data_IF_877388495727
#
_entry.id   IF_877388495727
#
_cell.length_a   1.000
_cell.length_b   1.000
_cell.length_c   1.000
_cell.angle_alpha   90.00
_cell.angle_beta   90.00
_cell.angle_gamma   90.00
#
_symmetry.space_group_name_H-M   'P 1'
#
loop_
_entity.id
_entity.type
_entity.pdbx_description
1 polymer ?
#
# COMPACT_ATOMS: atom_id res chain seq x y z
N UNK A 1 -20.78 -26.21 27.94
CA UNK A 1 -21.54 -26.14 26.50
C UNK A 1 -21.70 -24.46 26.57
N UNK A 2 -20.75 -24.01 26.01
CA UNK A 2 -20.83 -22.59 25.83
C UNK A 2 -21.86 -22.31 24.51
N UNK A 3 -22.28 -21.32 24.60
CA UNK A 3 -22.90 -20.53 23.23
C UNK A 3 -22.31 -19.62 22.70
N UNK A 4 -21.24 -19.98 22.38
CA UNK A 4 -20.33 -18.67 22.09
C UNK A 4 -20.29 -18.78 19.80
N UNK A 5 -20.55 -17.76 19.69
CA UNK A 5 -20.36 -17.28 18.09
C UNK A 5 -18.66 -17.52 17.76
N UNK A 6 -18.82 -17.45 16.27
CA UNK A 6 -17.49 -18.53 15.64
C UNK A 6 -16.31 -17.17 16.19
N UNK A 7 -16.89 -15.61 16.06
CA UNK A 7 -15.67 -14.83 16.68
C UNK A 7 -15.78 -15.10 17.44
N UNK A 8 -16.66 -15.32 18.73
CA UNK A 8 -15.79 -15.55 20.52
C UNK A 8 -15.01 -16.52 20.85
N UNK A 9 -15.69 -17.13 19.89
CA UNK A 9 -14.21 -18.47 19.95
C UNK A 9 -13.03 -18.17 19.57
N UNK A 10 -12.89 -18.10 18.54
CA UNK A 10 -11.67 -17.57 17.84
C UNK A 10 -10.68 -16.43 18.47
N UNK A 11 -11.49 -15.34 18.75
CA UNK A 11 -10.80 -14.71 19.84
C UNK A 11 -10.40 -14.63 20.89
N UNK A 12 -11.26 -15.89 21.80
CA UNK A 12 -10.69 -16.62 22.98
C UNK A 12 -9.11 -17.77 22.46
N UNK A 13 -9.51 -18.10 21.46
CA UNK A 13 -8.77 -18.93 20.98
C UNK A 13 -7.04 -18.15 20.51
N UNK A 14 -7.30 -16.77 20.29
CA UNK A 14 -6.03 -16.34 20.24
C UNK A 14 -5.59 -15.58 21.36
N UNK A 15 -6.53 -15.31 22.60
CA UNK A 15 -5.83 -14.57 23.57
C UNK A 15 -5.56 -16.13 24.56
N UNK A 16 -5.86 -17.40 24.26
CA UNK A 16 -5.34 -18.64 25.01
C UNK A 16 -3.82 -18.53 24.42
N UNK A 17 -4.01 -18.42 22.83
CA UNK A 17 -2.52 -18.93 22.07
C UNK A 17 -1.49 -17.93 22.46
N UNK A 18 -1.75 -16.42 22.90
CA UNK A 18 -0.87 -15.27 23.25
C UNK A 18 -0.15 -16.08 24.45
N UNK A 19 -0.72 -16.63 25.59
CA UNK A 19 0.02 -16.91 26.52
C UNK A 19 -0.28 -15.58 27.48
N UNK A 20 -0.49 -16.05 29.24
CA UNK A 20 -0.39 -14.66 29.75
C UNK A 20 0.63 -13.59 29.43
N UNK A 21 0.69 -13.04 29.32
CA UNK A 21 1.88 -11.96 28.70
C UNK A 21 2.98 -11.63 29.96
N UNK A 22 4.11 -12.95 30.27
CA UNK A 22 4.78 -12.28 31.48
C UNK A 22 5.54 -10.84 31.87
N UNK A 23 5.11 -10.11 31.00
CA UNK A 23 5.98 -8.74 31.34
C UNK A 23 5.02 -7.92 31.38
N UNK A 24 5.22 -6.50 32.59
CA UNK A 24 4.93 -5.28 32.19
C UNK A 24 5.72 -4.60 31.13
N UNK A 25 5.09 -4.67 30.03
CA UNK A 25 5.72 -4.02 28.63
C UNK A 25 5.92 -2.50 29.10
N UNK A 26 6.93 -1.87 29.48
CA UNK A 26 6.67 -0.39 29.39
C UNK A 26 7.11 0.00 27.88
N UNK A 27 6.25 0.61 27.23
CA UNK A 27 6.26 1.01 25.79
C UNK A 27 7.54 1.87 25.73
N UNK A 28 8.19 1.26 25.69
CA UNK A 28 9.30 2.72 25.44
C UNK A 28 9.60 3.45 24.07
N UNK A 29 8.96 3.66 23.42
CA UNK A 29 8.45 4.30 22.47
C UNK A 29 7.68 3.94 21.60
N UNK A 30 6.40 4.48 21.66
CA UNK A 30 5.21 4.49 20.62
C UNK A 30 5.47 5.10 19.89
N UNK A 31 6.16 4.70 18.80
CA UNK A 31 6.25 5.47 17.10
C UNK A 31 4.67 5.75 16.70
N UNK A 32 4.34 6.55 17.37
CA UNK A 32 3.07 7.48 16.73
C UNK A 32 3.59 8.07 15.30
N UNK A 33 3.69 7.10 14.18
CA UNK A 33 3.69 8.04 13.06
C UNK A 33 2.45 8.67 12.99
N UNK A 34 2.51 10.20 13.51
CA UNK A 34 1.58 10.67 12.97
C UNK A 34 0.92 10.95 11.92
N UNK A 35 -0.33 10.70 11.51
CA UNK A 35 -1.23 11.13 9.91
C UNK A 35 -0.88 12.13 9.12
N UNK A 36 0.47 13.08 9.93
CA UNK A 36 0.94 14.49 8.90
C UNK A 36 2.20 13.69 8.64
N UNK A 37 2.82 12.87 8.73
CA UNK A 37 3.97 12.12 8.44
C UNK A 37 3.81 11.41 7.09
N UNK A 38 2.67 10.35 7.35
CA UNK A 38 2.08 9.64 5.90
C UNK A 38 1.18 10.68 5.03
N UNK A 39 0.87 11.69 5.45
CA UNK A 39 0.64 12.63 4.34
C UNK A 39 1.12 13.31 3.46
N UNK A 40 2.26 13.63 3.93
CA UNK A 40 3.13 14.41 3.67
C UNK A 40 4.66 13.02 2.78
N UNK A 41 4.63 12.11 3.44
CA UNK A 41 4.87 10.95 1.96
C UNK A 41 3.91 10.49 0.66
N UNK A 42 2.76 10.50 1.19
CA UNK A 42 1.72 10.57 0.20
C UNK A 42 2.28 11.48 -1.00
N UNK A 43 2.00 12.82 0.11
CA UNK A 43 2.28 13.89 -1.47
C UNK A 43 3.78 14.11 -2.09
N UNK A 44 4.68 13.89 -1.32
CA UNK A 44 6.01 13.83 -2.50
C UNK A 44 6.04 12.67 -3.21
N UNK A 45 5.17 11.46 -2.47
CA UNK A 45 5.26 10.22 -3.60
C UNK A 45 4.59 10.38 -4.98
N UNK A 46 3.82 11.15 -4.62
CA UNK A 46 2.46 11.81 -5.87
C UNK A 46 3.18 12.39 -7.17
N UNK A 47 4.19 13.97 -6.14
CA UNK A 47 4.80 14.39 -6.87
C UNK A 47 5.96 14.18 -7.74
N UNK A 48 6.55 12.72 -6.92
CA UNK A 48 7.84 12.28 -7.55
C UNK A 48 7.37 11.20 -8.55
N UNK A 49 6.59 11.04 -8.47
CA UNK A 49 5.98 9.76 -9.41
C UNK A 49 5.38 10.74 -10.83
N UNK A 50 4.89 11.58 -10.33
CA UNK A 50 4.20 12.92 -11.56
C UNK A 50 5.23 13.06 -12.75
N UNK A 51 6.39 13.67 -11.77
CA UNK A 51 7.73 13.89 -12.44
C UNK A 51 8.07 13.03 -13.18
N UNK A 52 8.16 12.04 -12.66
CA UNK A 52 9.19 10.94 -12.91
C UNK A 52 8.48 10.13 -14.39
N UNK A 53 6.88 9.54 -14.35
CA UNK A 53 6.10 9.53 -15.27
C UNK A 53 6.45 10.48 -16.61
N UNK A 54 6.06 11.53 -16.29
CA UNK A 54 6.37 12.99 -17.48
C UNK A 54 7.57 12.79 -18.12
N UNK A 55 8.74 12.24 -17.52
CA UNK A 55 10.12 12.48 -17.66
C UNK A 55 10.35 11.13 -18.52
N UNK A 56 9.35 9.94 -18.29
CA UNK A 56 9.26 8.54 -18.78
C UNK A 56 8.29 8.81 -20.46
N UNK A 57 7.45 9.76 -19.99
CA UNK A 57 6.67 9.77 -21.50
C UNK A 57 7.33 10.59 -22.35
N UNK A 58 7.77 12.14 -22.01
CA UNK A 58 8.41 12.96 -23.12
C UNK A 58 9.92 11.86 -23.51
N UNK A 59 10.04 11.36 -22.49
CA UNK A 59 11.18 11.05 -23.87
C UNK A 59 11.30 9.57 -24.50
N UNK A 60 10.44 8.77 -23.75
CA UNK A 60 9.72 7.70 -25.13
C UNK A 60 8.64 8.37 -26.29
N UNK A 61 8.30 9.00 -26.01
CA UNK A 61 7.57 9.97 -27.30
C UNK A 61 9.18 10.76 -28.26
N UNK A 62 10.23 11.39 -27.68
CA UNK A 62 11.56 11.98 -28.40
C UNK A 62 11.50 10.85 -29.04
N UNK A 63 12.27 9.85 -28.35
CA UNK A 63 13.17 9.31 -29.12
C UNK A 63 12.44 7.81 -29.77
N UNK A 64 11.25 7.40 -29.56
CA UNK A 64 10.71 6.17 -30.24
C UNK A 64 9.35 6.50 -31.07
N UNK A 65 9.08 7.76 -30.88
CA UNK A 65 8.09 8.72 -32.37
C UNK A 65 6.87 7.69 -31.81
N UNK A 66 6.25 7.10 -33.03
CA UNK A 66 4.85 6.73 -32.94
C UNK A 66 5.04 5.16 -32.18
N UNK A 67 5.75 4.43 -32.01
CA UNK A 67 6.25 3.42 -31.23
C UNK A 67 6.29 4.14 -29.66
N UNK A 68 6.77 4.96 -29.09
CA UNK A 68 6.43 5.44 -28.30
C UNK A 68 4.82 5.83 -27.44
N UNK A 69 4.31 6.32 -28.77
CA UNK A 69 3.00 6.32 -28.62
C UNK A 69 2.23 5.20 -27.60
N UNK A 70 2.66 3.82 -28.32
CA UNK A 70 2.00 2.73 -28.24
C UNK A 70 2.40 2.10 -26.83
N UNK A 71 3.80 2.53 -26.32
CA UNK A 71 4.79 1.95 -25.51
C UNK A 71 3.77 2.57 -24.16
N UNK A 72 3.73 3.91 -24.41
CA UNK A 72 2.78 5.32 -23.15
C UNK A 72 1.40 4.56 -23.29
N UNK A 73 1.08 4.41 -24.06
CA UNK A 73 -0.29 3.30 -24.10
C UNK A 73 -0.48 1.90 -23.07
N UNK A 74 0.39 1.34 -23.32
CA UNK A 74 0.59 -0.12 -22.76
C UNK A 74 1.07 0.07 -21.18
N UNK A 75 2.18 1.56 -21.25
CA UNK A 75 1.97 1.77 -19.53
C UNK A 75 0.87 2.03 -19.10
N UNK A 76 0.10 3.26 -19.61
CA UNK A 76 -1.27 3.04 -18.72
C UNK A 76 -2.04 2.36 -18.60
N UNK A 77 -1.88 1.20 -19.45
CA UNK A 77 -3.29 -0.09 -19.37
C UNK A 77 -2.88 -0.68 -18.58
N UNK A 78 -0.99 -1.01 -18.07
CA UNK A 78 -0.51 -1.89 -17.55
C UNK A 78 -0.91 -1.37 -15.78
N UNK A 79 -0.90 0.15 -15.54
CA UNK A 79 -0.85 0.66 -14.29
C UNK A 79 -2.43 0.32 -13.89
N UNK A 80 -3.49 0.49 -15.08
CA UNK A 80 -4.92 0.28 -15.61
C UNK A 80 -5.20 -0.97 -14.28
N UNK A 81 -4.53 -2.12 -14.70
CA UNK A 81 -4.71 -3.48 -14.33
C UNK A 81 -3.96 -3.59 -12.99
N UNK A 82 -2.76 -3.26 -12.32
CA UNK A 82 -2.34 -3.30 -11.56
C UNK A 82 -3.69 -2.55 -10.52
N UNK A 83 -3.97 -1.59 -10.70
CA UNK A 83 -4.63 -0.50 -9.72
C UNK A 83 -6.05 -1.42 -9.97
N UNK A 84 -6.59 -1.89 -10.81
CA UNK A 84 -8.08 -2.70 -10.47
C UNK A 84 -7.90 -4.27 -9.81
N UNK A 85 -6.16 -4.50 -10.26
CA UNK A 85 -6.31 -5.62 -9.72
C UNK A 85 -6.58 -5.71 -8.09
N UNK A 86 -5.80 -4.50 -7.45
CA UNK A 86 -5.45 -4.10 -6.03
C UNK A 86 -6.80 -3.62 -5.61
N UNK A 87 -7.83 -3.21 -5.89
CA UNK A 87 -9.09 -2.97 -5.82
C UNK A 87 -9.97 -4.12 -5.37
N UNK A 88 -10.09 -4.99 -6.73
CA UNK A 88 -10.51 -6.31 -7.10
C UNK A 88 -10.50 -7.15 -5.54
N UNK A 89 -9.17 -7.04 -5.34
CA UNK A 89 -8.14 -8.23 -4.17
C UNK A 89 -8.91 -7.22 -2.69
N UNK A 90 -9.53 -6.58 -2.46
CA UNK A 90 -8.94 -4.81 -1.57
C UNK A 90 -7.52 -4.95 -0.76
N UNK A 91 -6.81 -5.25 -2.13
CA UNK A 91 -5.17 -4.85 -1.52
C UNK A 91 -5.15 -3.23 -1.12
N UNK A 92 -4.39 -3.32 0.07
CA UNK A 92 -3.85 -1.49 0.00
C UNK A 92 -2.86 -1.56 -0.22
N UNK A 93 -2.62 0.39 -1.09
CA UNK A 93 -1.49 0.76 -1.76
C UNK A 93 -0.53 0.98 -0.66
N UNK A 94 0.06 0.58 0.27
CA UNK A 94 1.24 1.51 1.25
C UNK A 94 2.03 2.07 0.53
N UNK A 95 2.82 2.84 1.64
CA UNK A 95 4.27 3.47 1.24
C UNK A 95 5.07 3.15 0.06
N UNK A 96 5.03 1.56 1.08
CA UNK A 96 6.28 0.36 0.14
C UNK A 96 5.92 0.25 -1.26
N UNK A 97 4.99 0.36 -1.22
CA UNK A 97 4.11 0.28 -2.74
C UNK A 97 4.07 1.29 -4.08
N UNK A 98 4.29 2.42 -3.30
CA UNK A 98 4.62 3.33 -4.00
C UNK A 98 6.40 3.81 -4.05
N UNK A 99 7.15 3.72 -2.99
CA UNK A 99 8.46 4.07 -3.49
C UNK A 99 9.08 2.98 -4.55
#
# INVERSE_FOLDING_TARGET
TGRFTREQANDLAIVLRAGALPAPIRVEEERTVGPSLGRDSIRAGLAATAIGASLVVVFMVLYYHLAGAVAVLALALNLLIILGSLGYLHATLTLPGIA
#
